data_IF_944101805732
#
_entry.id   IF_944101805732
#
_cell.length_a   1.000
_cell.length_b   1.000
_cell.length_c   1.000
_cell.angle_alpha   90.00
_cell.angle_beta   90.00
_cell.angle_gamma   90.00
#
_symmetry.space_group_name_H-M   'P 1'
#
loop_
_entity.id
_entity.type
_entity.pdbx_description
1 polymer ?
#
# COMPACT_ATOMS: atom_id res chain seq x y z
N UNK A 1 6.79 16.36 4.53
CA UNK A 1 6.05 14.94 5.80
C UNK A 1 6.34 13.28 4.45
N UNK A 2 7.38 12.59 5.36
CA UNK A 2 7.10 11.28 5.42
C UNK A 2 6.10 10.61 5.60
N UNK A 3 5.75 9.66 5.03
CA UNK A 3 4.75 8.42 4.94
C UNK A 3 5.72 7.40 6.20
N UNK A 4 4.68 6.82 7.01
CA UNK A 4 5.38 5.92 8.04
C UNK A 4 4.91 4.69 7.95
N UNK A 5 6.10 3.46 7.91
CA UNK A 5 6.16 2.19 7.27
C UNK A 5 4.35 1.49 7.66
N UNK A 6 3.91 1.94 8.98
CA UNK A 6 2.57 0.91 9.15
C UNK A 6 1.64 2.01 8.79
N UNK A 7 1.54 3.00 8.19
CA UNK A 7 0.86 4.03 7.59
C UNK A 7 0.06 3.63 6.37
N UNK A 8 -1.33 3.40 5.95
CA UNK A 8 -1.27 3.14 4.53
C UNK A 8 -1.62 4.12 3.58
N UNK A 9 -1.45 4.28 2.32
CA UNK A 9 -1.27 5.57 1.55
C UNK A 9 -2.28 6.45 1.99
N UNK A 10 -3.30 5.96 2.07
CA UNK A 10 -5.28 6.60 2.25
C UNK A 10 -4.46 7.65 3.19
N UNK A 11 -4.17 7.04 4.27
CA UNK A 11 -4.25 7.60 5.52
C UNK A 11 -3.37 8.69 5.55
N UNK A 12 -1.90 8.28 5.13
CA UNK A 12 -0.95 9.52 4.86
C UNK A 12 -1.30 10.73 3.90
N UNK A 13 -1.71 10.06 2.86
CA UNK A 13 -2.61 11.50 2.07
C UNK A 13 -4.25 12.11 2.69
N UNK A 14 -4.22 11.71 3.67
CA UNK A 14 -5.15 12.62 4.55
C UNK A 14 -4.85 13.47 5.57
N UNK A 15 -3.37 13.30 5.75
CA UNK A 15 -2.65 13.49 7.22
C UNK A 15 -2.13 14.92 5.95
N UNK A 16 -1.66 14.85 5.27
CA UNK A 16 -0.73 15.88 4.47
C UNK A 16 -1.48 16.52 3.74
N UNK A 17 -2.67 15.89 3.42
CA UNK A 17 -3.94 17.05 2.94
C UNK A 17 -4.10 18.38 3.89
N UNK A 18 -4.30 17.96 5.13
CA UNK A 18 -4.99 18.10 6.47
C UNK A 18 -3.75 19.47 6.94
N UNK A 19 -2.20 19.15 6.46
CA UNK A 19 -1.16 20.39 6.83
C UNK A 19 -0.91 21.34 5.60
N UNK A 20 -1.30 20.88 4.23
CA UNK A 20 -1.18 21.68 3.08
C UNK A 20 -2.72 22.86 3.29
N UNK A 21 -4.05 22.31 3.90
CA UNK A 21 -5.00 23.07 4.08
C UNK A 21 -4.71 24.22 5.07
N UNK A 22 -3.57 24.41 5.80
CA UNK A 22 -3.25 25.07 6.69
C UNK A 22 -2.06 26.35 6.22
N UNK A 23 -2.04 25.85 5.18
CA UNK A 23 -0.68 27.02 4.32
C UNK A 23 -1.21 28.06 3.96
N UNK A 24 -0.64 29.54 3.55
CA UNK A 24 -1.85 30.30 2.84
C UNK A 24 -0.57 31.31 2.10
N UNK A 25 -0.94 31.70 0.92
CA UNK A 25 -2.04 31.12 0.10
C UNK A 25 -2.31 30.16 0.15
N UNK A 26 -3.61 29.55 -0.55
CA UNK A 26 -4.09 28.32 -0.63
C UNK A 26 -3.53 27.51 -1.39
N UNK A 27 -2.63 26.53 -1.73
CA UNK A 27 -2.20 25.80 -2.37
C UNK A 27 -3.04 25.56 -3.48
N UNK A 28 -2.63 25.65 -4.80
CA UNK A 28 -3.57 24.79 -6.10
C UNK A 28 -3.53 23.66 -6.17
N UNK A 29 -4.71 23.00 -6.74
CA UNK A 29 -4.20 21.63 -6.89
C UNK A 29 -3.25 21.08 -7.81
N UNK A 30 -2.94 21.62 -8.85
CA UNK A 30 -1.19 21.34 -9.37
C UNK A 30 -0.38 21.22 -8.67
N UNK A 31 0.04 22.31 -7.41
CA UNK A 31 1.08 21.96 -6.34
C UNK A 31 0.44 21.48 -5.46
N UNK A 32 -0.67 20.85 -5.31
CA UNK A 32 -0.68 20.07 -3.95
C UNK A 32 -0.68 18.54 -4.63
N UNK A 33 -0.26 18.37 -5.99
CA UNK A 33 -0.08 16.63 -6.88
C UNK A 33 1.28 17.19 -6.86
N UNK A 34 1.94 18.15 -7.16
CA UNK A 34 3.78 17.86 -7.34
C UNK A 34 4.38 17.26 -6.32
N UNK A 35 3.71 18.45 -5.24
CA UNK A 35 4.23 18.28 -3.67
C UNK A 35 4.14 17.10 -3.04
N UNK A 36 2.85 16.62 -2.96
CA UNK A 36 2.41 15.11 -2.65
C UNK A 36 3.62 14.07 -3.43
N UNK A 37 3.32 13.80 -4.74
CA UNK A 37 4.36 13.43 -5.13
C UNK A 37 5.91 12.84 -4.68
N UNK A 38 6.66 14.48 -4.02
CA UNK A 38 7.96 15.01 -3.70
C UNK A 38 7.93 13.92 -2.29
N UNK A 39 7.16 14.01 -2.06
CA UNK A 39 7.06 13.27 -0.49
C UNK A 39 6.68 11.86 -0.33
N UNK A 40 6.77 11.33 -1.48
CA UNK A 40 6.57 9.67 -1.54
C UNK A 40 7.60 8.76 -1.68
N UNK A 41 8.03 7.76 -1.13
CA UNK A 41 9.55 7.06 -1.42
C UNK A 41 9.77 6.54 -2.99
N UNK A 42 10.74 6.43 -3.37
CA UNK A 42 10.90 5.97 -5.16
C UNK A 42 10.14 5.10 -5.38
N UNK A 43 9.82 4.37 -5.06
CA UNK A 43 9.50 3.17 -5.44
C UNK A 43 7.66 3.46 -6.16
N UNK A 44 7.42 4.28 -5.29
CA UNK A 44 5.84 5.51 -5.79
C UNK A 44 5.83 6.34 -7.10
N UNK A 45 6.89 6.89 -6.82
CA UNK A 45 7.25 7.90 -8.07
C UNK A 45 7.34 7.50 -8.78
N UNK A 46 8.38 6.68 -9.12
CA UNK A 46 8.11 6.09 -11.32
C UNK A 46 6.66 5.82 -11.08
N UNK A 47 5.70 5.02 -10.40
CA UNK A 47 4.48 4.27 -10.72
C UNK A 47 3.38 5.47 -10.70
N UNK A 48 3.56 6.30 -10.09
CA UNK A 48 2.84 7.37 -10.14
C UNK A 48 2.87 8.52 -11.16
N UNK A 49 4.09 8.81 -11.69
CA UNK A 49 4.91 9.63 -12.35
C UNK A 49 4.42 9.40 -14.02
N UNK A 50 3.83 8.19 -14.02
CA UNK A 50 3.66 7.59 -15.37
C UNK A 50 2.04 7.39 -15.31
N UNK A 51 1.92 7.86 -14.56
CA UNK A 51 -0.08 7.71 -14.51
C UNK A 51 -0.50 9.11 -14.33
N UNK A 52 -1.23 10.07 -15.30
CA UNK A 52 -1.52 11.23 -15.53
C UNK A 52 -2.53 11.97 -14.09
N UNK A 53 -2.36 11.74 -13.07
CA UNK A 53 -3.16 12.21 -12.08
C UNK A 53 -3.55 13.47 -12.14
N UNK A 54 -4.34 13.91 -13.13
CA UNK A 54 -4.67 15.61 -12.99
C UNK A 54 -4.93 15.76 -11.68
N UNK A 55 -5.60 15.12 -10.72
CA UNK A 55 -6.10 16.17 -9.39
C UNK A 55 -5.81 14.62 -7.81
N UNK A 56 -6.07 15.40 -6.85
CA UNK A 56 -5.33 15.27 -5.51
C UNK A 56 -5.88 13.57 -5.57
N UNK A 57 -7.25 13.30 -5.49
CA UNK A 57 -8.29 12.15 -5.52
C UNK A 57 -7.70 11.46 -6.37
N UNK A 58 -7.57 11.65 -7.76
CA UNK A 58 -7.28 10.31 -8.61
C UNK A 58 -5.72 9.83 -8.07
N UNK A 59 -4.59 10.69 -7.43
CA UNK A 59 -3.70 10.29 -6.78
C UNK A 59 -3.95 9.11 -5.65
N UNK A 60 -4.60 9.94 -4.98
CA UNK A 60 -5.16 8.83 -3.74
C UNK A 60 -5.46 7.38 -4.35
N UNK A 61 -6.38 7.39 -5.52
CA UNK A 61 -6.87 5.94 -5.72
C UNK A 61 -5.57 5.34 -6.83
N UNK A 62 -4.46 6.20 -6.95
CA UNK A 62 -3.97 5.56 -8.28
C UNK A 62 -2.18 4.73 -7.04
N UNK A 63 -1.61 5.69 -5.98
CA UNK A 63 -0.97 5.44 -4.87
C UNK A 63 -1.43 3.99 -3.92
N UNK A 64 -3.27 3.90 -3.52
CA UNK A 64 -3.55 2.92 -3.24
C UNK A 64 -3.42 1.27 -3.92
N UNK A 65 -3.52 1.68 -5.16
CA UNK A 65 -2.84 0.26 -6.29
C UNK A 65 -2.39 0.37 -6.28
N UNK A 66 -0.94 1.30 -6.19
CA UNK A 66 0.40 0.80 -6.43
C UNK A 66 0.89 -0.11 -5.09
N UNK A 67 0.50 0.56 -4.03
CA UNK A 67 0.31 -0.22 -2.44
C UNK A 67 0.32 -1.35 -2.69
N UNK A 68 -1.07 -2.22 -3.01
CA UNK A 68 -1.15 -3.41 -2.82
C UNK A 68 -0.72 -3.63 -4.16
N UNK A 69 -0.21 -3.51 -4.91
CA UNK A 69 0.49 -4.32 -6.17
C UNK A 69 2.20 -4.46 -5.49
N UNK A 70 2.32 -3.54 -4.55
CA UNK A 70 3.63 -3.56 -3.73
C UNK A 70 3.42 -4.91 -2.94
N UNK A 71 2.22 -4.68 -1.80
CA UNK A 71 1.89 -5.47 -0.75
C UNK A 71 1.99 -7.09 -1.71
N UNK A 72 1.23 -7.37 -2.85
CA UNK A 72 1.27 -8.42 -3.77
C UNK A 72 2.29 -8.99 -4.20
N UNK A 73 3.74 -8.41 -4.23
CA UNK A 73 4.89 -8.87 -4.86
C UNK A 73 4.48 -7.99 -6.53
N UNK A 74 3.65 -7.55 -6.78
CA UNK A 74 3.60 -7.53 -8.26
C UNK A 74 4.49 -6.04 -8.74
N UNK A 75 5.27 -5.61 -8.06
CA UNK A 75 6.61 -4.32 -7.96
C UNK A 75 7.44 -4.42 -7.12
N UNK A 76 8.67 -4.63 -7.33
CA UNK A 76 9.48 -4.36 -7.05
C UNK A 76 9.54 -3.82 -6.15
N UNK A 77 9.82 -4.15 -4.88
CA UNK A 77 10.15 -3.31 -3.55
C UNK A 77 12.06 -3.44 -3.73
N UNK A 78 12.19 -2.33 -4.03
CA UNK A 78 13.31 -1.27 -3.81
C UNK A 78 13.59 -0.94 -2.39
N UNK A 79 13.86 -1.97 -1.31
CA UNK A 79 13.96 -1.62 -0.01
C UNK A 79 15.03 -2.18 0.60
N UNK A 80 15.73 -0.85 0.38
CA UNK A 80 17.17 -1.30 1.70
C UNK A 80 16.51 -1.12 2.69
N UNK A 81 16.51 -2.58 3.37
CA UNK A 81 16.11 -3.07 4.66
C UNK A 81 15.21 -4.46 4.88
N UNK A 82 15.51 -5.44 5.60
CA UNK A 82 15.06 -6.33 5.56
C UNK A 82 13.88 -6.87 6.16
N UNK A 83 12.75 -7.52 5.24
CA UNK A 83 12.24 -8.31 5.16
C UNK A 83 10.59 -8.41 6.19
N UNK A 84 9.30 -7.57 4.81
CA UNK A 84 8.40 -8.59 4.87
C UNK A 84 8.50 -9.76 4.63
N UNK A 85 8.32 -11.13 4.76
CA UNK A 85 7.90 -12.03 4.34
C UNK A 85 6.77 -12.09 4.75
N UNK A 86 5.58 -11.79 5.33
CA UNK A 86 4.33 -11.97 5.46
C UNK A 86 2.98 -12.33 4.28
N UNK A 87 3.47 -13.70 4.19
CA UNK A 87 2.32 -14.67 3.57
C UNK A 87 1.18 -14.08 3.83
N UNK A 88 0.19 -14.17 3.00
CA UNK A 88 -1.19 -14.22 3.33
C UNK A 88 -1.27 -15.57 3.19
N UNK A 89 -1.91 -16.03 4.61
CA UNK A 89 -2.70 -17.33 4.80
C UNK A 89 -3.77 -16.84 4.37
N UNK A 90 -4.05 -17.87 3.58
CA UNK A 90 -5.35 -17.76 3.09
C UNK A 90 -6.18 -18.84 3.96
N UNK A 91 -7.18 -17.93 4.93
CA UNK A 91 -7.86 -18.99 5.76
C UNK A 91 -9.26 -18.94 5.28
N UNK A 92 -9.38 -20.51 4.15
CA UNK A 92 -10.60 -20.94 4.45
C UNK A 92 -10.49 -22.36 4.38
N UNK A 93 -10.55 -23.26 5.39
CA UNK A 93 -11.68 -24.18 5.37
C UNK A 93 -13.03 -24.57 7.12
N UNK A 94 -13.86 -23.96 6.50
CA UNK A 94 -14.75 -24.69 7.10
C UNK A 94 -15.30 -26.41 6.91
N UNK A 95 -15.42 -26.98 7.93
CA UNK A 95 -16.39 -28.25 7.44
C UNK A 95 -15.50 -29.35 8.47
N UNK A 96 -15.83 -29.01 9.67
CA UNK A 96 -15.86 -30.54 9.96
C UNK A 96 -15.86 -32.20 9.53
N UNK A 97 -14.56 -32.66 9.77
CA UNK A 97 -15.46 -34.64 9.61
C UNK A 97 -13.77 -35.13 10.76
N UNK A 98 -14.39 -35.48 12.01
CA UNK A 98 -13.60 -36.78 13.00
C UNK A 98 -13.48 -37.99 11.86
N UNK A 99 -12.08 -38.46 11.88
CA UNK A 99 -11.89 -39.38 11.39
C UNK A 99 -10.63 -40.11 12.44
N UNK A 100 -11.24 -40.79 13.17
CA UNK A 100 -10.56 -41.85 14.52
C UNK A 100 -9.89 -42.71 13.67
N UNK A 101 -8.26 -42.16 14.18
CA UNK A 101 -7.27 -44.00 14.26
C UNK A 101 -8.05 -44.91 14.26
N UNK A 102 -7.80 -45.68 12.89
CA UNK A 102 -7.44 -47.15 13.38
C UNK A 102 -6.40 -47.84 12.56
N UNK A 103 -5.16 -48.14 12.65
CA UNK A 103 -3.93 -48.99 11.86
C UNK A 103 -4.89 -50.49 11.81
N UNK A 104 -4.83 -50.76 10.53
CA UNK A 104 -4.46 -52.54 10.30
C UNK A 104 -3.40 -53.18 10.48
N UNK A 105 -2.44 -53.47 11.15
CA UNK A 105 -1.29 -54.29 11.28
C UNK A 105 -1.65 -55.83 11.11
N UNK A 106 -1.49 -56.27 9.51
CA UNK A 106 -1.16 -57.46 9.51
C UNK A 106 -0.11 -58.35 8.77
N UNK A 107 0.34 -59.22 9.06
CA UNK A 107 1.70 -59.82 8.39
C UNK A 107 1.56 -59.98 7.06
#
# INVERSE_FOLDING_TARGET
>A
MIKKEQEGFKEYAQRWRELAAQVQPPITEREMVTMFIDTLPSPYYDKVVGNVASNFTNLVVVGERIELGIQRGKFAQTNSGPSFAKKPTSEKKKGETNTMLVEPIFP
#
